data_IF_697347611600
#
_entry.id   IF_697347611600
#
_cell.length_a   1.000
_cell.length_b   1.000
_cell.length_c   1.000
_cell.angle_alpha   90.00
_cell.angle_beta   90.00
_cell.angle_gamma   90.00
#
_symmetry.space_group_name_H-M   'P 1'
#
loop_
_entity.id
_entity.type
_entity.pdbx_description
1 polymer ?
#
# COMPACT_ATOMS: atom_id res chain seq x y z
N UNK A 1 -29.92 15.05 7.57
CA UNK A 1 -28.75 14.07 7.57
C UNK A 1 -28.66 12.75 8.44
N UNK A 2 -29.36 11.62 8.55
CA UNK A 2 -29.29 10.93 9.52
C UNK A 2 -27.59 10.08 9.21
N UNK A 3 -27.28 10.18 10.34
CA UNK A 3 -25.82 9.39 10.42
C UNK A 3 -25.66 7.79 10.11
N UNK A 4 -24.86 7.46 9.32
CA UNK A 4 -24.49 5.96 9.17
C UNK A 4 -24.82 4.89 10.27
N UNK A 5 -25.92 3.93 10.74
CA UNK A 5 -25.84 3.36 11.78
C UNK A 5 -24.35 2.99 12.12
N UNK A 6 -23.76 2.58 11.10
CA UNK A 6 -22.53 1.56 11.60
C UNK A 6 -21.29 2.40 11.88
N UNK A 7 -21.43 3.81 11.15
CA UNK A 7 -20.80 5.31 11.83
C UNK A 7 -20.89 5.43 13.29
N UNK A 8 -22.61 6.00 12.98
CA UNK A 8 -23.13 6.13 14.58
C UNK A 8 -22.15 5.12 15.72
N UNK A 9 -22.74 3.37 15.60
CA UNK A 9 -22.20 2.39 16.23
C UNK A 9 -20.68 2.82 16.88
N UNK A 10 -19.95 3.42 16.18
CA UNK A 10 -18.54 3.07 16.24
C UNK A 10 -17.67 4.21 16.93
N UNK A 11 -18.43 5.30 16.68
CA UNK A 11 -18.11 6.99 17.36
C UNK A 11 -18.80 6.72 18.78
N UNK A 12 -19.97 5.76 18.82
CA UNK A 12 -20.39 5.21 20.19
C UNK A 12 -19.21 4.49 21.14
N UNK A 13 -19.00 3.60 20.37
CA UNK A 13 -17.70 2.73 21.40
C UNK A 13 -16.35 2.91 21.23
N UNK A 14 -16.01 4.37 20.69
CA UNK A 14 -14.85 4.75 20.43
C UNK A 14 -14.84 6.09 21.50
N UNK A 15 -15.98 6.61 21.75
CA UNK A 15 -16.35 7.46 23.03
C UNK A 15 -15.57 9.34 22.06
N UNK A 16 -16.10 9.10 20.77
CA UNK A 16 -15.88 10.26 20.10
C UNK A 16 -16.70 11.09 20.14
N UNK A 17 -16.04 12.28 20.75
CA UNK A 17 -17.04 13.69 20.50
C UNK A 17 -17.34 14.27 19.07
N UNK A 18 -16.02 14.17 18.41
CA UNK A 18 -16.00 15.15 17.16
C UNK A 18 -16.76 14.32 16.03
N UNK A 19 -17.38 15.68 15.46
CA UNK A 19 -18.38 15.03 14.17
C UNK A 19 -17.60 14.37 13.24
N UNK A 20 -18.00 12.96 12.68
CA UNK A 20 -17.20 12.22 11.85
C UNK A 20 -17.06 13.33 10.02
N UNK A 21 -16.10 13.20 9.70
CA UNK A 21 -15.59 14.03 8.14
C UNK A 21 -15.56 12.95 7.53
N UNK A 22 -16.47 12.77 6.18
CA UNK A 22 -15.58 11.75 5.05
C UNK A 22 -14.76 12.08 4.63
N UNK A 23 -14.48 10.73 4.25
CA UNK A 23 -12.62 11.30 3.47
C UNK A 23 -12.86 10.57 2.00
N UNK A 24 -12.77 11.09 1.39
CA UNK A 24 -12.98 10.70 -0.23
C UNK A 24 -11.92 9.27 -0.29
N UNK A 25 -12.50 8.03 -1.02
CA UNK A 25 -11.98 7.07 -0.81
C UNK A 25 -12.44 6.19 -2.07
N UNK A 26 -11.63 5.66 -2.58
CA UNK A 26 -12.39 5.10 -4.32
C UNK A 26 -13.45 3.79 -3.90
N UNK A 27 -13.26 3.00 -2.78
CA UNK A 27 -13.76 1.76 -2.62
C UNK A 27 -14.52 1.63 -1.33
N UNK A 28 -14.35 2.10 0.06
CA UNK A 28 -15.21 1.96 1.06
C UNK A 28 -15.82 3.79 1.56
N UNK A 29 -16.57 3.51 2.19
CA UNK A 29 -17.34 4.11 2.88
C UNK A 29 -16.29 4.49 4.13
N UNK A 30 -15.13 5.78 4.41
CA UNK A 30 -14.63 6.02 5.63
C UNK A 30 -14.52 7.46 5.89
N UNK A 31 -14.63 7.64 7.22
CA UNK A 31 -14.66 8.85 8.31
C UNK A 31 -13.04 9.20 8.95
N UNK A 32 -13.01 10.21 8.68
CA UNK A 32 -11.87 10.72 10.12
C UNK A 32 -12.97 11.64 11.22
N UNK A 33 -12.74 10.77 12.31
CA UNK A 33 -13.74 11.06 13.76
C UNK A 33 -12.35 10.89 14.93
N UNK A 34 -12.58 12.43 15.21
CA UNK A 34 -11.11 12.83 16.42
C UNK A 34 -9.91 11.62 15.65
N UNK A 35 -9.52 11.19 17.02
CA UNK A 35 -7.77 10.36 16.08
C UNK A 35 -8.11 9.15 14.95
N UNK A 36 -9.64 9.17 14.82
CA UNK A 36 -9.77 7.88 13.55
C UNK A 36 -9.77 8.00 12.77
N UNK A 37 -9.70 7.12 11.77
CA UNK A 37 -9.73 6.48 10.31
C UNK A 37 -10.75 5.36 10.72
N UNK A 38 -12.59 5.66 10.40
CA UNK A 38 -13.34 4.69 10.58
C UNK A 38 -13.71 3.90 9.36
N UNK A 39 -13.87 2.43 8.98
CA UNK A 39 -14.25 2.24 7.70
C UNK A 39 -15.52 1.40 7.94
N UNK A 40 -16.25 1.71 7.28
CA UNK A 40 -17.89 0.70 7.59
C UNK A 40 -18.71 0.01 6.60
N UNK A 41 -19.08 -1.16 6.41
CA UNK A 41 -20.03 -2.17 5.24
C UNK A 41 -20.84 -2.81 5.53
N UNK A 42 -21.75 -3.23 4.97
CA UNK A 42 -22.75 -4.21 5.20
C UNK A 42 -22.28 -5.58 4.19
N UNK A 43 -21.63 -5.18 3.47
CA UNK A 43 -21.18 -6.50 2.23
C UNK A 43 -20.37 -7.49 3.20
N UNK A 44 -20.83 -8.76 2.92
CA UNK A 44 -20.45 -9.41 3.83
C UNK A 44 -18.51 -9.86 2.94
N UNK A 45 -18.32 -9.72 1.90
CA UNK A 45 -17.18 -9.76 1.40
C UNK A 45 -15.79 -8.42 1.65
N UNK A 46 -16.24 -7.51 1.73
CA UNK A 46 -15.47 -6.16 2.12
C UNK A 46 -15.78 -6.38 3.63
N UNK A 47 -16.58 -6.72 4.54
CA UNK A 47 -16.14 -7.14 5.79
C UNK A 47 -15.29 -8.01 6.53
N UNK A 48 -14.58 -9.15 5.54
CA UNK A 48 -13.63 -9.67 5.62
C UNK A 48 -12.38 -9.42 5.56
N UNK A 49 -12.21 -8.28 4.43
CA UNK A 49 -10.78 -7.66 4.06
C UNK A 49 -10.61 -6.54 5.32
N UNK A 50 -11.63 -5.96 6.02
CA UNK A 50 -12.04 -4.85 6.85
C UNK A 50 -11.16 -5.04 8.40
N UNK A 51 -12.10 -6.69 8.51
CA UNK A 51 -11.48 -7.04 9.92
C UNK A 51 -10.29 -7.60 9.98
N UNK A 52 -9.61 -8.37 8.46
CA UNK A 52 -8.61 -8.55 8.59
C UNK A 52 -7.40 -7.56 8.64
N UNK A 53 -7.71 -6.54 7.89
CA UNK A 53 -7.09 -5.30 8.15
C UNK A 53 -7.38 -4.57 9.67
N UNK A 54 -7.71 -4.67 10.32
CA UNK A 54 -7.98 -4.45 11.68
C UNK A 54 -7.15 -5.42 12.34
N UNK A 55 -6.88 -6.77 12.15
CA UNK A 55 -6.67 -7.81 12.85
C UNK A 55 -5.21 -7.36 13.15
N UNK A 56 -4.70 -7.58 11.47
CA UNK A 56 -3.49 -7.23 11.30
C UNK A 56 -2.44 -5.81 12.25
N UNK A 57 -3.15 -4.71 11.90
CA UNK A 57 -2.64 -3.60 12.58
C UNK A 57 -2.67 -3.74 13.57
N UNK A 58 -3.52 -4.46 15.06
CA UNK A 58 -3.25 -4.57 16.27
C UNK A 58 -2.00 -5.80 16.04
N UNK A 59 -2.00 -6.52 15.39
CA UNK A 59 -0.92 -7.74 15.55
C UNK A 59 0.23 -6.91 15.42
N UNK A 60 0.42 -6.13 14.01
CA UNK A 60 1.32 -5.05 14.34
C UNK A 60 1.96 -4.30 15.27
N UNK A 61 0.70 -3.39 15.59
CA UNK A 61 0.95 -2.66 16.78
C UNK A 61 1.93 -3.55 18.22
N UNK A 62 1.02 -4.45 18.61
CA UNK A 62 1.58 -5.17 19.20
C UNK A 62 2.89 -5.96 19.60
N UNK A 63 3.35 -6.03 18.04
CA UNK A 63 4.89 -6.30 17.75
C UNK A 63 5.69 -5.06 17.77
N UNK A 64 5.33 -3.72 18.26
CA UNK A 64 6.02 -2.69 17.30
C UNK A 64 6.15 -2.08 16.26
N UNK A 65 5.94 -3.08 15.30
CA UNK A 65 5.67 -2.79 13.95
C UNK A 65 5.09 -1.69 13.15
N UNK A 66 4.26 -1.19 13.88
CA UNK A 66 3.17 -0.20 13.45
C UNK A 66 2.59 0.49 14.28
N UNK A 67 2.85 2.10 14.23
CA UNK A 67 2.59 2.91 15.41
C UNK A 67 0.71 3.27 15.75
N UNK A 68 0.30 2.83 14.79
CA UNK A 68 -1.43 2.90 15.10
C UNK A 68 -1.90 2.15 15.70
N UNK A 69 -3.06 1.88 16.46
CA UNK A 69 -3.84 0.80 17.12
C UNK A 69 -5.42 0.79 16.06
N UNK A 70 -5.92 -0.36 15.91
CA UNK A 70 -7.14 -0.45 15.73
C UNK A 70 -8.22 -1.31 16.24
N UNK A 71 -9.44 -0.94 16.21
CA UNK A 71 -10.49 -1.13 17.24
C UNK A 71 -11.54 -1.79 15.43
N UNK A 72 -12.62 -3.10 16.52
CA UNK A 72 -13.86 -3.10 15.70
C UNK A 72 -14.55 -3.10 16.11
N UNK A 73 -16.38 -3.27 15.58
CA UNK A 73 -17.30 -3.82 16.20
C UNK A 73 -18.01 -4.39 15.11
N UNK A 74 -19.38 -5.03 15.16
CA UNK A 74 -20.55 -5.17 14.68
C UNK A 74 -21.81 -4.74 15.02
N UNK A 75 -22.75 -4.61 14.50
CA UNK A 75 -24.38 -4.02 14.20
C UNK A 75 -25.21 -4.76 13.41
N UNK A 76 -25.90 -5.63 14.19
CA UNK A 76 -26.49 -6.59 12.80
C UNK A 76 -25.58 -7.30 12.05
N UNK A 77 -25.65 -7.54 10.66
CA UNK A 77 -24.54 -8.18 9.53
C UNK A 77 -23.59 -7.09 9.46
N UNK A 78 -23.51 -5.37 9.67
CA UNK A 78 -22.51 -4.68 9.18
C UNK A 78 -21.70 -5.01 10.36
N UNK A 79 -20.45 -4.59 9.79
CA UNK A 79 -19.45 -4.15 10.57
C UNK A 79 -18.72 -2.95 10.46
N UNK A 80 -18.03 -2.74 11.34
CA UNK A 80 -17.01 -1.16 11.18
C UNK A 80 -15.60 -1.85 12.00
N UNK A 81 -14.51 -0.80 11.47
CA UNK A 81 -13.17 -0.81 12.09
C UNK A 81 -12.77 0.83 11.90
N UNK A 82 -11.74 0.74 12.93
CA UNK A 82 -11.20 1.99 13.52
C UNK A 82 -9.68 1.72 13.56
N UNK A 83 -8.91 2.54 12.63
CA UNK A 83 -7.52 2.76 12.53
C UNK A 83 -7.04 3.79 13.18
N UNK A 84 -6.15 4.20 14.19
CA UNK A 84 -5.62 5.42 14.39
C UNK A 84 -5.40 6.24 13.27
N UNK A 85 -6.17 7.70 13.03
CA UNK A 85 -5.38 8.43 11.89
C UNK A 85 -3.84 8.97 12.23
N UNK A 86 -3.11 8.52 11.60
CA UNK A 86 -1.56 8.81 11.55
C UNK A 86 -1.73 10.55 10.70
N UNK A 87 -0.90 11.35 10.87
CA UNK A 87 -0.52 12.61 10.59
C UNK A 87 0.63 12.19 9.42
N UNK A 88 0.16 12.92 8.33
CA UNK A 88 1.05 12.67 7.19
C UNK A 88 0.71 13.07 5.55
N UNK A 89 1.08 12.46 4.63
CA UNK A 89 0.70 12.57 3.35
C UNK A 89 0.90 11.13 2.96
N UNK A 90 0.32 10.96 1.86
CA UNK A 90 0.94 9.72 0.81
C UNK A 90 2.06 9.89 0.15
N UNK A 91 2.88 8.74 -0.52
CA UNK A 91 4.39 9.28 -0.87
C UNK A 91 3.85 9.76 -2.55
N UNK A 92 2.87 9.36 -3.02
CA UNK A 92 2.38 9.97 -4.01
C UNK A 92 2.24 11.49 -4.23
N UNK A 93 1.42 11.92 -2.94
CA UNK A 93 2.07 13.47 -3.07
C UNK A 93 2.71 13.87 -1.93
N UNK A 94 3.73 13.70 -1.67
CA UNK A 94 4.83 14.12 -0.94
C UNK A 94 5.76 14.29 -2.29
N UNK A 95 5.54 13.00 -3.00
CA UNK A 95 6.73 13.74 -4.31
C UNK A 95 5.96 14.58 -5.21
N UNK A 96 4.44 14.91 -5.33
CA UNK A 96 4.81 16.45 -6.05
C UNK A 96 5.50 17.22 -6.47
N UNK A 97 6.07 18.09 -5.75
CA UNK A 97 7.20 18.90 -5.92
C UNK A 97 8.44 18.61 -6.83
N UNK A 98 8.48 17.13 -6.44
CA UNK A 98 9.47 16.34 -6.57
C UNK A 98 9.23 16.43 -8.04
N UNK A 99 8.60 16.05 -8.69
CA UNK A 99 8.15 15.41 -10.42
C UNK A 99 8.19 16.93 -11.11
N UNK A 100 8.11 18.18 -10.61
CA UNK A 100 8.69 19.30 -11.44
C UNK A 100 9.77 19.35 -12.03
N UNK A 101 10.16 19.71 -12.80
CA UNK A 101 11.43 19.97 -13.76
C UNK A 101 12.73 20.30 -12.98
N UNK A 102 12.40 21.59 -12.09
CA UNK A 102 13.00 22.45 -10.78
C UNK A 102 12.56 22.11 -9.47
N UNK A 103 13.03 21.33 -9.14
CA UNK A 103 12.43 20.76 -7.65
C UNK A 103 13.45 21.38 -6.59
N UNK A 104 12.53 21.63 -5.31
CA UNK A 104 13.38 21.92 -4.36
C UNK A 104 14.55 21.49 -4.30
N UNK A 105 15.66 22.48 -3.83
CA UNK A 105 16.99 21.68 -3.83
C UNK A 105 17.51 20.31 -2.72
N UNK A 106 16.50 20.58 -1.85
CA UNK A 106 16.67 19.92 -0.79
C UNK A 106 16.20 18.65 -0.68
N UNK A 107 15.02 18.56 -1.79
CA UNK A 107 14.39 17.20 -2.05
C UNK A 107 15.05 15.85 -2.75
N UNK A 108 15.90 16.13 -3.05
CA UNK A 108 16.85 15.06 -3.86
C UNK A 108 17.38 14.51 -2.42
N UNK A 109 17.98 14.71 -1.68
CA UNK A 109 18.52 14.12 -0.76
C UNK A 109 17.47 13.83 0.82
N UNK A 110 16.07 14.61 0.55
CA UNK A 110 14.65 14.04 1.56
C UNK A 110 14.38 12.61 1.38
N UNK A 111 14.31 12.92 -0.14
CA UNK A 111 13.59 11.27 -1.22
C UNK A 111 14.48 10.09 -1.18
N UNK A 112 15.53 10.40 -1.01
CA UNK A 112 17.32 9.49 -0.55
C UNK A 112 17.25 8.90 0.69
N UNK A 113 16.34 9.79 1.41
CA UNK A 113 16.48 9.16 3.23
C UNK A 113 15.31 9.08 3.51
N UNK A 114 14.33 9.15 3.01
CA UNK A 114 12.82 8.80 3.20
C UNK A 114 12.68 7.14 2.16
N UNK A 115 13.57 6.96 0.90
CA UNK A 115 13.82 5.86 1.03
C UNK A 115 14.51 4.72 1.39
N UNK A 116 15.52 5.34 2.09
CA UNK A 116 16.12 4.42 2.87
C UNK A 116 15.80 3.58 4.09
N UNK A 117 14.57 4.54 4.88
CA UNK A 117 13.72 4.32 5.50
C UNK A 117 12.92 3.32 5.76
N UNK A 118 12.15 3.48 4.04
CA UNK A 118 11.18 2.56 3.98
C UNK A 118 11.83 1.28 3.79
N UNK A 119 13.01 1.21 2.81
CA UNK A 119 13.73 -0.01 3.42
C UNK A 119 13.82 -0.67 4.29
N UNK A 120 14.39 -0.17 5.21
CA UNK A 120 14.92 -0.45 6.62
C UNK A 120 13.30 -0.98 7.58
N UNK A 121 12.42 0.01 7.29
CA UNK A 121 11.04 -0.57 7.93
C UNK A 121 10.49 -1.48 6.76
N UNK A 122 10.40 -1.84 5.72
CA UNK A 122 10.09 -2.86 5.15
C UNK A 122 10.85 -4.46 5.53
N UNK A 123 12.12 -4.39 5.53
CA UNK A 123 13.25 -5.62 6.40
C UNK A 123 12.74 -5.22 7.52
N UNK A 124 12.61 -5.25 8.63
CA UNK A 124 12.19 -4.73 9.52
C UNK A 124 10.78 -5.65 10.09
N UNK A 125 9.60 -5.72 8.94
CA UNK A 125 8.46 -5.89 8.43
C UNK A 125 8.80 -7.88 8.22
N UNK A 126 9.32 -7.91 7.19
CA UNK A 126 9.99 -8.80 6.72
C UNK A 126 10.55 -9.82 7.55
N UNK A 127 11.44 -9.43 8.08
CA UNK A 127 12.36 -9.87 8.79
C UNK A 127 10.87 -10.47 10.45
N UNK A 128 10.29 -10.17 10.41
CA UNK A 128 9.23 -10.46 11.77
C UNK A 128 8.14 -11.13 11.21
N UNK A 129 8.48 -12.06 9.52
CA UNK A 129 7.83 -13.04 8.86
C UNK A 129 6.42 -12.30 8.35
N UNK A 130 6.27 -10.59 8.59
CA UNK A 130 4.86 -10.21 7.95
C UNK A 130 5.08 -10.18 6.38
N UNK A 131 4.15 -9.80 5.27
CA UNK A 131 3.82 -9.50 4.25
C UNK A 131 3.20 -8.82 3.89
N UNK A 132 2.89 -7.00 3.56
CA UNK A 132 2.24 -6.28 3.18
C UNK A 132 1.41 -6.62 2.27
N UNK A 133 1.75 -6.63 1.09
CA UNK A 133 0.73 -7.45 0.03
C UNK A 133 0.61 -6.42 -0.67
N UNK A 134 0.41 -5.29 -0.77
CA UNK A 134 -0.02 -4.18 -1.58
C UNK A 134 0.90 -2.61 -1.42
N UNK A 135 2.20 -2.86 -1.48
CA UNK A 135 2.89 -1.68 -1.51
C UNK A 135 2.93 -0.91 -2.53
N UNK A 136 2.18 0.28 -2.62
CA UNK A 136 2.23 1.14 -3.56
C UNK A 136 1.93 2.79 -3.08
N UNK A 137 2.46 3.78 -4.08
CA UNK A 137 2.45 5.20 -3.50
C UNK A 137 1.40 5.95 -2.37
N UNK A 138 0.23 5.20 -2.51
CA UNK A 138 -1.06 5.73 -1.58
C UNK A 138 -1.00 4.93 -0.28
N UNK A 139 -0.53 3.95 -0.18
CA UNK A 139 -0.11 2.79 1.02
C UNK A 139 1.26 3.09 1.66
N UNK A 140 1.75 4.29 1.13
CA UNK A 140 3.04 4.35 1.87
C UNK A 140 2.94 6.21 2.68
N UNK A 141 2.42 6.54 3.97
CA UNK A 141 2.38 7.68 4.37
C UNK A 141 3.48 7.99 4.94
N UNK A 142 3.92 9.53 4.77
CA UNK A 142 5.14 10.67 4.69
C UNK A 142 4.60 11.06 6.13
N UNK A 143 5.50 10.96 6.91
CA UNK A 143 4.99 11.84 8.70
C UNK A 143 5.90 13.25 8.36
N UNK A 144 5.46 14.16 9.29
CA UNK A 144 6.16 15.46 9.28
C UNK A 144 7.45 15.30 9.74
N UNK A 145 8.01 14.28 9.98
CA UNK A 145 9.50 14.27 10.45
C UNK A 145 10.10 13.36 9.12
N UNK A 146 9.58 13.25 8.18
CA UNK A 146 9.90 12.27 6.66
C UNK A 146 10.24 10.51 7.40
N UNK A 147 9.29 10.36 8.28
CA UNK A 147 8.83 8.79 8.88
C UNK A 147 8.34 8.45 7.66
N UNK A 148 8.34 6.96 6.84
CA UNK A 148 7.52 6.24 6.39
C UNK A 148 6.65 5.09 7.12
N UNK A 149 5.79 5.44 6.55
CA UNK A 149 5.03 3.92 7.65
C UNK A 149 3.83 3.61 6.51
N UNK A 150 3.66 2.02 6.50
CA UNK A 150 2.98 0.88 5.49
C UNK A 150 1.93 1.56 6.33
N UNK A 151 0.66 1.73 5.33
CA UNK A 151 -0.88 1.81 6.17
C UNK A 151 -2.13 0.32 4.78
N UNK A 152 -2.86 0.54 4.49
CA UNK A 152 -3.98 -0.29 4.22
C UNK A 152 -3.50 -1.62 3.78
N UNK A 153 -3.91 -2.42 5.13
CA UNK A 153 -3.51 -3.72 5.40
C UNK A 153 -4.12 -4.60 5.34
N UNK A 154 -4.95 -4.93 3.92
CA UNK A 154 -6.15 -5.27 3.62
C UNK A 154 -5.25 -6.59 3.13
N UNK A 155 -4.54 -6.53 2.65
CA UNK A 155 -3.33 -7.93 1.71
C UNK A 155 -2.39 -8.66 2.53
N UNK A 156 -2.34 -7.51 3.94
CA UNK A 156 -0.94 -7.82 5.25
C UNK A 156 -1.13 -9.27 5.74
N UNK A 157 -0.29 -10.37 5.77
CA UNK A 157 -0.42 -11.97 6.05
C UNK A 157 0.75 -11.79 6.95
N UNK A 158 1.33 -13.13 7.37
CA UNK A 158 2.14 -13.87 8.38
C UNK A 158 1.62 -15.40 8.77
N UNK A 159 2.54 -16.02 8.04
CA UNK A 159 2.40 -17.79 8.11
C UNK A 159 1.21 -18.24 8.73
N UNK A 160 1.85 -17.98 10.39
CA UNK A 160 1.67 -18.57 11.75
C UNK A 160 0.54 -17.74 12.17
N UNK A 161 0.77 -15.95 12.15
CA UNK A 161 -0.43 -15.70 12.91
C UNK A 161 -1.90 -14.67 12.41
N UNK A 162 -1.23 -14.73 10.94
CA UNK A 162 -2.30 -14.15 10.33
C UNK A 162 -2.19 -14.57 8.87
N UNK A 163 -3.25 -15.69 8.97
CA UNK A 163 -2.68 -16.00 6.92
C UNK A 163 -4.05 -15.09 6.18
N UNK A 164 -3.82 -15.08 5.12
CA UNK A 164 -4.49 -14.72 4.08
C UNK A 164 -6.15 -14.45 4.09
N UNK A 165 -7.21 -13.29 4.15
CA UNK A 165 -8.29 -13.28 4.34
C UNK A 165 -8.99 -14.05 3.07
N UNK A 166 -8.37 -13.78 2.07
CA UNK A 166 -8.41 -14.41 1.00
C UNK A 166 -7.42 -14.78 -0.20
N UNK A 167 -7.37 -15.64 -1.17
CA UNK A 167 -6.43 -15.94 -1.90
C UNK A 167 -5.33 -14.56 -2.72
N UNK A 168 -4.27 -14.57 -2.26
CA UNK A 168 -3.48 -13.41 -2.83
C UNK A 168 -3.56 -13.53 -4.20
N UNK A 169 -3.84 -12.32 -4.99
CA UNK A 169 -3.87 -12.46 -6.86
C UNK A 169 -2.87 -10.80 -7.10
N UNK A 170 -2.33 -10.67 -6.32
CA UNK A 170 -1.34 -9.40 -6.51
C UNK A 170 -2.43 -8.27 -5.96
N UNK A 171 -1.66 -7.18 -5.63
CA UNK A 171 -1.69 -6.19 -4.88
C UNK A 171 -1.28 -4.93 -6.42
N UNK A 172 -1.12 -4.38 -6.43
CA UNK A 172 -0.72 -2.82 -7.26
C UNK A 172 -0.40 -3.67 -8.64
N UNK A 173 -0.72 -3.76 -9.77
CA UNK A 173 -0.23 -4.53 -10.40
C UNK A 173 0.91 -3.98 -11.52
N UNK A 174 1.44 -2.86 -11.42
CA UNK A 174 2.35 -2.25 -11.86
C UNK A 174 3.91 -2.21 -11.13
N UNK A 175 3.27 -2.89 -10.00
CA UNK A 175 4.35 -3.02 -8.84
C UNK A 175 4.59 -4.56 -9.02
N UNK A 176 4.42 -5.37 -9.45
CA UNK A 176 4.12 -6.65 -9.70
C UNK A 176 5.86 -7.35 -10.50
N UNK A 177 6.27 -8.12 -9.72
CA UNK A 177 7.33 -8.35 -10.33
C UNK A 177 7.31 -9.57 -11.54
N UNK A 178 8.01 -9.55 -12.65
CA UNK A 178 7.99 -10.54 -13.41
C UNK A 178 7.32 -11.97 -12.85
N UNK A 179 8.58 -12.66 -12.13
CA UNK A 179 7.90 -13.67 -11.23
C UNK A 179 6.64 -13.82 -10.59
N UNK A 180 6.05 -12.85 -9.63
CA UNK A 180 4.85 -12.58 -9.65
C UNK A 180 3.76 -12.91 -11.04
N UNK A 181 3.94 -12.06 -11.56
CA UNK A 181 2.94 -11.97 -13.19
C UNK A 181 3.18 -13.50 -13.58
N UNK A 182 4.25 -14.12 -14.22
CA UNK A 182 4.44 -15.64 -14.34
C UNK A 182 3.48 -16.46 -13.61
N UNK A 183 3.78 -15.89 -12.17
CA UNK A 183 3.02 -17.29 -11.39
C UNK A 183 1.12 -17.14 -11.20
N UNK A 184 1.01 -15.55 -11.66
CA UNK A 184 -0.38 -14.91 -11.76
C UNK A 184 -1.06 -15.75 -12.84
N UNK A 185 -0.64 -15.13 -14.41
CA UNK A 185 -0.78 -15.67 -14.93
C UNK A 185 -0.75 -17.23 -15.28
N UNK A 186 0.31 -18.09 -14.88
CA UNK A 186 -0.24 -19.85 -14.78
C UNK A 186 -1.01 -20.57 -13.96
N UNK A 187 -1.37 -19.79 -12.78
CA UNK A 187 -2.17 -20.24 -11.67
C UNK A 187 -3.58 -20.29 -12.17
N UNK A 188 -4.27 -21.16 -11.07
CA UNK A 188 -5.90 -20.68 -11.21
C UNK A 188 -6.40 -19.72 -10.30
N UNK A 189 -7.64 -18.65 -10.41
CA UNK A 189 -7.90 -17.78 -9.70
C UNK A 189 -8.41 -17.71 -8.04
N UNK A 190 -8.39 -19.11 -7.66
CA UNK A 190 -8.15 -19.37 -6.14
C UNK A 190 -7.02 -19.86 -5.82
N UNK A 191 -5.90 -19.79 -6.70
CA UNK A 191 -4.33 -20.10 -5.71
C UNK A 191 -3.55 -18.77 -5.12
N UNK A 192 -3.77 -19.09 -3.91
CA UNK A 192 -2.72 -17.83 -3.53
C UNK A 192 -1.32 -18.03 -4.15
N UNK A 193 -1.08 -17.01 -3.95
CA UNK A 193 0.19 -16.49 -4.64
C UNK A 193 1.43 -15.98 -3.55
N UNK A 194 2.17 -17.07 -3.14
CA UNK A 194 3.15 -16.62 -1.63
C UNK A 194 4.19 -15.24 -2.35
N UNK A 195 4.15 -13.98 -1.29
CA UNK A 195 5.05 -13.30 -1.84
C UNK A 195 6.65 -13.24 -0.68
N UNK A 196 7.84 -13.37 -1.88
CA UNK A 196 8.89 -13.25 -0.95
C UNK A 196 9.32 -11.80 -0.55
N UNK A 197 10.48 -11.77 0.62
CA UNK A 197 11.02 -10.76 1.03
C UNK A 197 11.45 -9.85 -0.59
N UNK A 198 12.01 -10.41 -1.22
CA UNK A 198 12.34 -9.79 -2.91
C UNK A 198 11.20 -9.64 -3.49
N UNK A 199 10.42 -9.82 -3.65
CA UNK A 199 9.20 -9.52 -4.32
C UNK A 199 8.27 -8.16 -3.62
N UNK A 200 8.68 -8.39 -2.35
CA UNK A 200 8.23 -6.84 -1.41
C UNK A 200 8.77 -5.86 -1.73
N UNK A 201 10.45 -6.08 -1.64
CA UNK A 201 11.47 -5.21 -2.22
C UNK A 201 11.15 -4.08 -3.46
N UNK A 202 10.93 -5.17 -4.33
CA UNK A 202 10.66 -4.58 -5.78
C UNK A 202 9.85 -4.13 -5.66
N UNK A 203 8.55 -4.23 -4.85
CA UNK A 203 7.31 -3.35 -5.10
C UNK A 203 7.61 -2.43 -4.21
N UNK A 204 8.16 -1.85 -3.57
CA UNK A 204 8.51 -1.05 -3.08
C UNK A 204 9.41 -0.25 -3.22
N UNK A 205 10.58 -0.88 -4.37
CA UNK A 205 11.18 0.62 -5.55
C UNK A 205 10.43 0.73 -6.63
N UNK A 206 9.32 -0.02 -7.15
CA UNK A 206 8.59 0.16 -7.68
C UNK A 206 7.31 1.92 -7.66
N UNK A 207 7.24 1.56 -6.24
CA UNK A 207 6.19 2.63 -5.41
C UNK A 207 6.95 3.60 -5.79
N UNK A 208 8.48 3.95 -4.95
CA UNK A 208 9.10 5.07 -4.80
C UNK A 208 9.47 5.76 -6.55
N UNK A 209 9.93 4.36 -7.42
CA UNK A 209 9.71 5.17 -8.90
C UNK A 209 8.88 5.69 -9.05
N UNK A 210 7.30 4.89 -9.09
CA UNK A 210 6.42 5.86 -9.58
C UNK A 210 6.13 6.83 -9.11
N UNK A 211 6.29 7.11 -7.70
CA UNK A 211 5.77 8.70 -7.18
C UNK A 211 7.14 9.31 -6.97
N UNK A 212 8.22 9.33 -7.58
CA UNK A 212 9.17 10.36 -7.99
C UNK A 212 8.84 10.68 -9.47
N UNK A 213 8.39 9.19 -10.55
CA UNK A 213 8.69 9.81 -12.20
C UNK A 213 7.81 10.03 -12.42
N UNK A 214 6.36 10.04 -11.33
CA UNK A 214 4.64 10.12 -12.55
C UNK A 214 4.42 9.24 -13.00
N UNK A 215 5.22 7.94 -13.36
CA UNK A 215 5.18 7.17 -15.04
C UNK A 215 5.40 5.62 -13.96
N UNK A 216 4.18 4.64 -14.33
CA UNK A 216 4.22 3.73 -14.15
C UNK A 216 5.71 2.60 -14.61
N UNK A 217 5.88 1.29 -13.06
CA UNK A 217 7.15 0.90 -13.11
C UNK A 217 7.78 0.16 -14.38
N UNK A 218 6.46 -0.81 -14.06
CA UNK A 218 7.33 -2.01 -15.07
C UNK A 218 6.37 -2.10 -16.26
N UNK A 219 5.42 -1.12 -16.86
CA UNK A 219 4.81 -1.28 -18.43
C UNK A 219 4.33 0.28 -18.12
N UNK A 220 4.10 1.08 -19.40
CA UNK A 220 3.20 2.39 -19.67
C UNK A 220 1.70 1.56 -19.95
N UNK A 221 1.42 0.96 -20.11
CA UNK A 221 0.39 0.27 -20.82
C UNK A 221 -0.70 -0.25 -19.38
N UNK A 222 -1.64 0.56 -19.32
CA UNK A 222 -2.84 0.46 -18.59
C UNK A 222 -3.88 -0.25 -18.90
N UNK A 223 -4.47 -0.84 -17.81
CA UNK A 223 -6.02 -1.48 -18.43
C UNK A 223 -6.64 -0.94 -18.86
N UNK A 224 -7.40 -0.94 -19.95
CA UNK A 224 -8.60 -0.26 -20.46
C UNK A 224 -9.08 -1.12 -21.58
N UNK A 225 -10.19 -0.41 -22.65
CA UNK A 225 -10.70 -1.03 -23.41
C UNK A 225 -10.16 -1.57 -24.42
N UNK A 226 -9.88 -3.01 -24.68
CA UNK A 226 -9.33 -3.75 -25.49
C UNK A 226 -7.91 -4.13 -24.87
N UNK A 227 -7.98 -4.10 -23.43
CA UNK A 227 -6.21 -4.56 -23.05
C UNK A 227 -6.93 -4.88 -21.35
N UNK A 228 -6.74 -6.34 -21.59
CA UNK A 228 -7.03 -7.19 -20.30
C UNK A 228 -6.16 -7.04 -19.18
N UNK A 229 -6.27 -7.82 -17.76
CA UNK A 229 -4.67 -7.84 -16.63
C UNK A 229 -4.22 -8.68 -17.07
N UNK A 230 -4.49 -9.73 -17.62
CA UNK A 230 -3.71 -11.00 -18.24
C UNK A 230 -2.75 -10.38 -19.37
N UNK A 231 -3.42 -9.07 -20.54
CA UNK A 231 -1.91 -8.83 -21.14
C UNK A 231 -1.24 -7.79 -20.38
N UNK A 232 -1.30 -7.43 -19.37
CA UNK A 232 -1.03 -6.20 -18.62
C UNK A 232 0.06 -7.18 -18.03
N UNK A 233 -0.07 -8.42 -17.17
CA UNK A 233 0.67 -9.25 -16.66
C UNK A 233 2.27 -9.91 -17.55
N UNK A 234 1.26 -10.02 -19.04
CA UNK A 234 2.52 -10.90 -20.01
C UNK A 234 3.42 -9.54 -20.31
N UNK A 235 3.15 -8.48 -20.31
CA UNK A 235 4.16 -7.43 -20.71
C UNK A 235 4.93 -7.32 -19.36
N UNK A 236 4.85 -7.30 -17.92
CA UNK A 236 5.27 -7.06 -16.85
C UNK A 236 6.45 -8.45 -16.92
N UNK A 237 5.74 -9.52 -17.50
CA UNK A 237 6.24 -11.01 -17.15
C UNK A 237 7.43 -11.06 -18.47
N UNK A 238 7.31 -10.02 -19.26
CA UNK A 238 8.12 -10.70 -20.48
C UNK A 238 9.13 -8.74 -20.79
N UNK A 239 9.07 -8.00 -20.03
CA UNK A 239 9.32 -6.84 -19.78
C UNK A 239 9.04 -5.82 -20.84
N UNK A 240 8.10 -6.09 -21.93
CA UNK A 240 7.75 -5.44 -22.98
C UNK A 240 6.92 -3.73 -22.27
N UNK A 241 6.98 -2.99 -23.08
CA UNK A 241 6.35 -1.90 -23.00
C UNK A 241 7.37 -1.14 -21.54
N UNK A 242 8.60 -1.70 -21.13
CA UNK A 242 9.39 -0.68 -20.22
C UNK A 242 9.62 0.18 -20.74
N UNK A 243 10.02 1.34 -19.83
CA UNK A 243 10.49 2.52 -19.77
C UNK A 243 11.63 2.49 -18.73
N UNK A 244 12.66 2.48 -18.96
CA UNK A 244 13.73 3.14 -18.30
C UNK A 244 13.91 4.19 -17.40
N UNK A 245 14.51 3.81 -16.13
CA UNK A 245 14.06 4.83 -14.93
C UNK A 245 15.07 6.18 -15.89
N UNK A 246 15.94 6.03 -16.52
CA UNK A 246 16.58 6.84 -16.88
C UNK A 246 16.09 7.99 -17.74
N UNK A 247 15.02 7.32 -18.85
CA UNK A 247 14.17 8.04 -19.61
C UNK A 247 13.03 8.63 -18.63
N UNK A 248 12.26 7.83 -17.65
CA UNK A 248 11.10 8.66 -16.93
C UNK A 248 11.57 9.33 -15.79
N UNK A 249 12.55 9.59 -15.41
CA UNK A 249 12.99 10.23 -14.33
C UNK A 249 12.90 12.05 -14.41
N UNK A 250 12.72 12.79 -13.74
CA UNK A 250 12.51 14.43 -14.39
C UNK A 250 13.83 15.15 -13.77
N UNK A 251 14.73 14.18 -13.38
CA UNK A 251 15.93 14.71 -12.53
C UNK A 251 17.03 13.85 -12.38
N UNK A 252 18.21 13.90 -12.54
CA UNK A 252 18.96 12.78 -12.43
C UNK A 252 19.33 12.75 -10.50
N UNK A 253 19.19 10.96 -10.09
CA UNK A 253 19.59 11.02 -8.99
C UNK A 253 20.18 9.92 -8.14
N UNK A 254 21.24 10.16 -9.12
CA UNK A 254 22.22 8.62 -8.98
C UNK A 254 21.81 7.27 -8.13
N UNK A 255 22.42 7.82 -6.44
CA UNK A 255 21.77 6.90 -5.08
C UNK A 255 21.08 6.55 -5.50
N UNK A 256 19.82 7.48 -5.82
CA UNK A 256 18.38 6.62 -5.49
C UNK A 256 18.03 5.64 -6.53
N UNK A 257 18.90 6.33 -7.94
CA UNK A 257 18.34 5.38 -9.24
C UNK A 257 19.38 3.69 -8.85
N UNK A 258 20.74 3.89 -8.17
CA UNK A 258 21.18 2.81 -7.98
C UNK A 258 20.48 2.03 -6.64
N UNK A 259 19.56 2.87 -6.02
CA UNK A 259 18.98 1.90 -4.39
C UNK A 259 17.46 1.30 -5.21
N UNK A 260 17.00 1.73 -6.26
CA UNK A 260 16.29 1.09 -6.90
C UNK A 260 16.56 0.44 -7.69
N UNK A 261 17.68 0.46 -8.55
CA UNK A 261 17.61 -0.60 -9.32
C UNK A 261 18.64 -1.60 -8.68
N UNK A 262 18.99 -2.06 -7.51
CA UNK A 262 19.59 -2.45 -6.64
C UNK A 262 18.40 -3.51 -5.92
N UNK A 263 17.57 -3.04 -5.35
CA UNK A 263 16.25 -3.82 -5.11
C UNK A 263 15.25 -4.19 -6.32
N UNK A 264 15.66 -4.02 -7.18
CA UNK A 264 14.57 -4.52 -8.93
C UNK A 264 15.42 -5.65 -9.04
N UNK A 265 16.56 -5.76 -8.95
CA UNK A 265 17.91 -6.80 -9.33
C UNK A 265 17.68 -8.06 -8.21
N UNK A 266 17.21 -7.60 -6.99
CA UNK A 266 17.68 -8.73 -6.25
C UNK A 266 17.67 -10.63 -6.61
N UNK A 267 17.28 -11.05 -7.25
CA UNK A 267 17.52 -12.69 -7.17
C UNK A 267 16.45 -13.16 -6.04
N UNK A 268 15.96 -13.46 -6.01
CA UNK A 268 14.87 -14.92 -4.98
C UNK A 268 15.34 -15.90 -4.22
#
# INVERSE_FOLDING_TARGET
MTMDPLLAAAVAALDVTDEPRALTTHHTHAWRAGRWKIKSTADPAAAVLLLHEARAVRLLHAQGLHPAHAEHGRVGDGIWTAVEFLPGVDLWQWCAPGRAPDPPPDFAPRLLTVAHRAFTALEHLNGAGWRHGDLQPWNILIGPTDEPVFVDHEYTHHPDLLPPAAPYRGGMDHATTPGVAQRLLHSAPDTHIRLTPADERHALAAALRWAWTGTTPQTTRDVGPGVTLDDLLEDIATGRHHVSLAQARPWPAPELEALIAHATSAPD
#
